data_IF_315304591389
#
_entry.id   IF_315304591389
#
_cell.length_a   1.000
_cell.length_b   1.000
_cell.length_c   1.000
_cell.angle_alpha   90.00
_cell.angle_beta   90.00
_cell.angle_gamma   90.00
#
_symmetry.space_group_name_H-M   'P 1'
#
loop_
_entity.id
_entity.type
_entity.pdbx_description
1 polymer ?
#
# COMPACT_ATOMS: atom_id res chain seq x y z
N UNK A 1 -3.78 7.94 1.43
CA UNK A 1 -3.04 7.01 1.87
C UNK A 1 -3.64 6.37 3.31
N UNK A 2 -3.27 7.44 4.52
CA UNK A 2 -3.98 7.38 5.92
C UNK A 2 -5.52 7.25 6.16
N UNK A 3 -5.70 8.73 5.25
CA UNK A 3 -7.18 8.77 5.03
C UNK A 3 -8.31 7.75 4.50
N UNK A 4 -7.98 6.89 3.68
CA UNK A 4 -8.20 5.50 2.71
C UNK A 4 -8.34 4.39 4.11
N UNK A 5 -7.20 4.37 4.66
CA UNK A 5 -6.73 3.25 5.82
C UNK A 5 -7.69 3.10 6.60
N UNK A 6 -8.25 4.76 7.18
CA UNK A 6 -8.72 4.96 8.41
C UNK A 6 -10.26 5.08 7.63
N UNK A 7 -10.75 5.20 6.33
CA UNK A 7 -12.28 4.73 6.02
C UNK A 7 -12.68 3.61 5.38
N UNK A 8 -11.74 3.02 5.36
CA UNK A 8 -11.46 1.42 4.63
C UNK A 8 -10.51 0.29 5.37
N UNK A 9 -10.84 0.43 6.96
CA UNK A 9 -9.85 -0.35 7.37
C UNK A 9 -9.37 -2.22 6.77
N UNK A 10 -8.59 -2.81 6.77
CA UNK A 10 -8.80 -3.76 6.81
C UNK A 10 -9.55 -4.67 8.29
N UNK A 11 -9.76 -5.96 7.69
CA UNK A 11 -9.87 -7.05 8.86
C UNK A 11 -9.18 -7.56 10.05
N UNK A 12 -9.44 -7.00 11.22
CA UNK A 12 -8.65 -6.80 12.29
C UNK A 12 -8.25 -8.14 12.84
N UNK A 13 -7.38 -8.95 12.27
CA UNK A 13 -6.00 -10.25 12.90
C UNK A 13 -5.17 -10.10 13.53
N UNK A 14 -4.74 -10.40 14.65
CA UNK A 14 -3.97 -9.79 15.66
C UNK A 14 -2.64 -10.40 15.15
N UNK A 15 -1.98 -10.99 14.37
CA UNK A 15 -1.15 -11.55 14.08
C UNK A 15 -0.66 -11.09 12.59
N UNK A 16 -1.40 -10.32 11.79
CA UNK A 16 -0.69 -9.71 10.17
C UNK A 16 -0.13 -8.24 10.37
N UNK A 17 0.51 -8.18 9.48
CA UNK A 17 1.18 -7.14 8.80
C UNK A 17 0.25 -6.70 7.84
N UNK A 18 -0.35 -5.40 7.69
CA UNK A 18 -1.42 -5.64 6.20
C UNK A 18 -0.45 -4.91 5.26
N UNK A 19 -0.73 -4.17 3.83
CA UNK A 19 -0.31 -4.05 2.82
C UNK A 19 -1.20 -3.23 2.25
N UNK A 20 -0.75 -2.29 1.26
CA UNK A 20 -1.07 -1.52 0.12
C UNK A 20 -0.86 -0.86 -0.78
N UNK A 21 -1.09 -0.50 -2.22
CA UNK A 21 -0.72 -0.38 -2.56
C UNK A 21 -0.73 1.01 -3.91
N UNK A 22 -0.22 2.10 -3.58
CA UNK A 22 -0.80 3.19 -4.41
C UNK A 22 0.25 3.67 -5.29
N UNK A 23 -0.82 4.09 -6.37
CA UNK A 23 0.45 4.48 -7.34
C UNK A 23 0.17 6.14 -7.56
N UNK A 24 1.48 6.69 -7.40
CA UNK A 24 1.38 8.54 -7.11
C UNK A 24 1.96 9.14 -8.57
N UNK A 25 1.56 10.31 -8.58
CA UNK A 25 2.25 11.05 -9.55
C UNK A 25 2.84 11.99 -8.92
N UNK A 26 3.93 12.91 -9.46
CA UNK A 26 4.36 14.11 -9.06
C UNK A 26 4.86 14.64 -10.30
N UNK A 27 4.50 15.92 -10.40
CA UNK A 27 4.71 16.72 -12.42
C UNK A 27 4.92 15.07 -13.52
N UNK A 28 5.94 15.14 -13.56
CA UNK A 28 6.33 14.02 -14.72
C UNK A 28 7.18 12.91 -14.08
N UNK A 29 7.08 12.86 -12.74
CA UNK A 29 7.07 11.34 -12.31
C UNK A 29 6.41 10.12 -11.61
N UNK A 30 6.01 9.44 -11.45
CA UNK A 30 5.38 8.30 -11.27
C UNK A 30 5.95 7.26 -10.30
N UNK A 31 5.18 7.41 -9.10
CA UNK A 31 5.75 6.84 -7.95
C UNK A 31 5.08 5.17 -8.00
N UNK A 32 5.67 4.43 -7.45
CA UNK A 32 4.54 3.13 -6.66
C UNK A 32 4.94 2.72 -5.69
N UNK A 33 3.85 3.33 -4.63
CA UNK A 33 4.28 3.14 -2.46
C UNK A 33 3.16 1.70 -2.08
N UNK A 34 4.30 0.93 -1.63
CA UNK A 34 3.87 -0.28 -1.11
C UNK A 34 3.76 0.06 0.53
N UNK A 35 3.18 0.09 1.12
CA UNK A 35 3.20 0.63 2.37
C UNK A 35 2.37 -0.40 3.31
N UNK A 36 3.40 -0.87 4.38
CA UNK A 36 3.24 -1.96 5.19
C UNK A 36 2.82 -0.82 6.68
N UNK A 37 1.99 -2.08 7.64
CA UNK A 37 1.14 -1.50 8.86
C UNK A 37 0.71 -2.42 9.83
N UNK A 38 0.64 -2.05 10.66
CA UNK A 38 0.02 -3.13 12.06
C UNK A 38 -1.51 -2.47 12.15
N UNK A 39 -2.02 -3.15 12.97
CA UNK A 39 -3.33 -2.74 13.19
C UNK A 39 -3.30 -1.72 14.36
N UNK A 40 -1.84 -1.64 14.95
CA UNK A 40 -2.18 -0.41 15.88
C UNK A 40 -2.14 0.74 15.27
N UNK A 41 -1.18 1.00 14.21
CA UNK A 41 -1.57 1.83 13.33
C UNK A 41 -2.51 2.55 12.81
N UNK A 42 -3.89 1.53 12.41
CA UNK A 42 -5.11 1.76 12.49
C UNK A 42 -5.73 2.33 13.28
N UNK A 43 -5.46 1.97 14.97
CA UNK A 43 -6.33 2.64 16.28
C UNK A 43 -5.65 4.07 16.29
N UNK A 44 -4.53 4.29 15.88
CA UNK A 44 -3.43 5.77 15.87
C UNK A 44 -4.26 6.49 15.02
N UNK A 45 -4.28 6.36 13.60
CA UNK A 45 -4.72 7.50 13.02
C UNK A 45 -6.49 7.54 13.09
N UNK A 46 -7.78 6.72 13.59
CA UNK A 46 -9.03 6.69 14.29
C UNK A 46 -8.97 7.78 15.81
N UNK A 47 -8.01 7.65 16.19
CA UNK A 47 -7.63 8.21 17.80
C UNK A 47 -7.97 6.95 18.91
N UNK A 48 -8.39 5.91 18.63
CA UNK A 48 -8.35 4.64 19.21
C UNK A 48 -7.49 3.89 20.17
N UNK A 49 -6.32 5.05 19.92
CA UNK A 49 -5.32 4.50 20.88
C UNK A 49 -5.15 3.44 22.34
N UNK A 50 -4.28 2.88 22.99
CA UNK A 50 -4.05 2.73 24.23
C UNK A 50 -3.38 3.56 24.40
N UNK A 51 -3.35 4.09 25.55
CA UNK A 51 -2.19 5.02 25.97
C UNK A 51 -0.79 4.46 26.51
N UNK A 52 -1.44 3.27 27.01
CA UNK A 52 -0.09 2.25 27.52
C UNK A 52 0.75 1.52 26.04
N UNK A 53 -0.10 1.41 25.23
CA UNK A 53 0.39 1.08 23.79
C UNK A 53 1.05 1.83 22.71
N UNK A 54 2.39 1.19 22.34
CA UNK A 54 3.52 1.69 21.50
C UNK A 54 2.86 1.75 20.13
N UNK A 55 3.28 3.82 19.73
CA UNK A 55 2.77 3.90 18.78
C UNK A 55 3.35 2.86 17.42
N UNK A 56 2.38 2.69 16.66
CA UNK A 56 2.80 1.77 15.39
C UNK A 56 3.09 2.68 14.30
N UNK A 57 3.68 2.88 13.69
CA UNK A 57 3.48 3.94 12.18
C UNK A 57 3.43 2.93 10.48
N UNK A 58 3.10 3.47 10.06
CA UNK A 58 3.03 2.84 8.11
C UNK A 58 4.50 3.24 7.83
N UNK A 59 5.31 2.33 7.34
CA UNK A 59 6.57 2.39 6.37
C UNK A 59 5.94 1.92 5.26
N UNK A 60 6.08 3.50 4.30
CA UNK A 60 6.21 3.57 2.99
C UNK A 60 7.32 2.65 1.98
N UNK A 61 6.93 2.01 0.74
CA UNK A 61 8.30 1.48 0.49
C UNK A 61 7.88 2.18 -1.12
N UNK A 62 8.93 3.22 -1.14
CA UNK A 62 8.85 3.49 -2.46
C UNK A 62 9.82 3.01 -4.08
N UNK A 63 8.74 2.98 -5.16
CA UNK A 63 9.41 2.08 -6.08
C UNK A 63 9.15 3.39 -7.39
N UNK A 64 10.53 3.60 -8.00
CA UNK A 64 10.47 4.59 -9.04
C UNK A 64 11.72 5.75 -8.94
N UNK A 65 11.57 6.72 -9.52
CA UNK A 65 10.58 7.21 -9.80
C UNK A 65 10.75 6.95 -11.66
N UNK A 66 9.65 7.10 -12.39
CA UNK A 66 9.02 6.47 -13.35
C UNK A 66 8.76 7.61 -14.23
N UNK A 67 9.44 8.60 -15.38
CA UNK A 67 9.27 9.34 -16.00
C UNK A 67 8.64 9.11 -17.35
N UNK A 68 7.76 9.58 -17.37
CA UNK A 68 6.44 9.51 -18.73
C UNK A 68 7.09 9.69 -20.15
N UNK A 69 8.38 10.82 -20.23
CA UNK A 69 8.52 10.79 -21.42
C UNK A 69 9.59 9.66 -21.63
N UNK A 70 10.21 9.15 -20.90
CA UNK A 70 11.39 8.07 -20.98
C UNK A 70 10.53 6.81 -21.72
N UNK A 71 10.32 6.45 -22.58
CA UNK A 71 9.83 4.98 -23.17
C UNK A 71 10.54 3.78 -22.33
N UNK A 72 11.46 3.67 -22.10
CA UNK A 72 12.03 2.38 -21.02
C UNK A 72 11.22 2.36 -20.08
N UNK A 73 11.45 3.72 -18.85
CA UNK A 73 10.25 3.66 -18.06
C UNK A 73 9.05 2.98 -17.84
N UNK A 74 8.30 3.66 -18.94
CA UNK A 74 7.14 3.21 -19.75
C UNK A 74 7.10 1.88 -19.43
N UNK A 75 7.54 1.33 -19.96
CA UNK A 75 7.63 0.07 -19.90
C UNK A 75 8.13 -0.93 -18.91
N UNK A 76 8.97 -0.68 -18.28
CA UNK A 76 9.64 -1.01 -16.94
C UNK A 76 7.99 -0.67 -15.96
N UNK A 77 7.11 0.18 -16.13
CA UNK A 77 5.92 0.71 -15.24
C UNK A 77 5.10 -0.31 -15.45
N UNK A 78 4.96 -0.65 -16.79
CA UNK A 78 3.69 -1.47 -17.03
C UNK A 78 3.93 -2.42 -17.09
N UNK A 79 5.28 -3.13 -17.18
CA UNK A 79 5.91 -4.51 -16.22
C UNK A 79 5.44 -4.90 -15.08
N UNK A 80 5.35 -3.85 -14.01
CA UNK A 80 5.31 -3.99 -12.92
C UNK A 80 3.93 -3.88 -12.44
N UNK A 81 3.24 -3.35 -13.74
CA UNK A 81 1.87 -2.98 -13.10
C UNK A 81 0.92 -4.18 -13.35
N UNK A 82 1.70 -5.14 -14.36
CA UNK A 82 1.51 -6.44 -15.02
C UNK A 82 1.36 -7.31 -14.07
N UNK A 83 2.79 -7.03 -13.28
CA UNK A 83 3.23 -8.93 -12.54
C UNK A 83 2.12 -8.06 -11.45
N UNK A 84 2.04 -7.18 -10.55
CA UNK A 84 1.33 -6.52 -9.30
C UNK A 84 -0.11 -6.89 -9.74
N UNK A 85 -0.23 -6.52 -10.81
CA UNK A 85 -2.28 -6.99 -11.07
C UNK A 85 -2.30 -8.82 -11.32
N UNK A 86 -1.46 -9.49 -11.59
CA UNK A 86 -1.24 -10.87 -11.13
C UNK A 86 -1.44 -11.78 -10.42
N UNK A 87 0.01 -10.87 -9.29
CA UNK A 87 -0.03 -11.19 -7.81
C UNK A 87 -1.35 -11.08 -6.84
N UNK A 88 -2.46 -10.05 -7.25
CA UNK A 88 -3.05 -9.33 -6.56
C UNK A 88 -4.51 -10.91 -6.67
N UNK A 89 -4.49 -10.75 -8.32
CA UNK A 89 -5.35 -11.87 -8.61
C UNK A 89 -5.76 -13.16 -8.02
N UNK A 90 -4.10 -13.69 -7.77
CA UNK A 90 -3.42 -14.68 -6.75
C UNK A 90 -4.21 -15.13 -5.68
N UNK A 91 -3.68 -14.00 -4.61
CA UNK A 91 -4.21 -13.97 -3.91
C UNK A 91 -5.65 -13.43 -3.72
N UNK A 92 -6.06 -12.94 -4.32
CA UNK A 92 -7.37 -12.62 -4.22
C UNK A 92 -8.06 -14.59 -4.31
N UNK A 93 -7.97 -15.13 -5.34
CA UNK A 93 -8.56 -16.76 -5.38
C UNK A 93 -8.01 -17.45 -4.46
N UNK A 94 -6.79 -17.55 -3.45
CA UNK A 94 -6.78 -17.81 -2.29
C UNK A 94 -7.48 -17.45 -1.26
N UNK A 95 -8.57 -16.18 -1.12
CA UNK A 95 -9.44 -15.73 -0.10
C UNK A 95 -8.38 -14.29 0.40
N UNK A 96 -7.65 -14.10 0.18
CA UNK A 96 -7.11 -12.94 0.94
C UNK A 96 -7.16 -11.78 -0.53
N UNK A 97 -7.99 -11.25 -0.87
CA UNK A 97 -7.90 -9.87 -1.56
C UNK A 97 -7.53 -8.91 -0.88
N UNK A 98 -6.15 -8.99 -1.83
CA UNK A 98 -5.48 -7.38 -1.46
C UNK A 98 -6.04 -6.40 -2.44
N UNK A 99 -6.03 -5.32 -0.87
CA UNK A 99 -6.89 -4.35 -1.20
C UNK A 99 -5.64 -2.78 -1.76
N UNK A 100 -5.85 -2.34 -3.01
CA UNK A 100 -5.27 -1.81 -3.50
C UNK A 100 -5.17 -0.54 -2.47
#
# INVERSE_FOLDING_TARGET
MAAWISAEPDVKNESDTYRRVMICQDHDEIYIIFATYGWKYVEYIRDEIDPDDGRSFLTMHEFGPFHPSYKGNIERLGSVIVALTQQLEKLAKEGQPCRW
#
